data_IF_336152581908
#
_entry.id   IF_336152581908
#
_cell.length_a   1.000
_cell.length_b   1.000
_cell.length_c   1.000
_cell.angle_alpha   90.00
_cell.angle_beta   90.00
_cell.angle_gamma   90.00
#
_symmetry.space_group_name_H-M   'P 1'
#
loop_
_entity.id
_entity.type
_entity.pdbx_description
1 polymer ?
#
# COMPACT_ATOMS: atom_id res chain seq x y z
N UNK A 1 29.65 -10.83 -5.95
CA UNK A 1 29.78 -10.02 -6.89
C UNK A 1 28.16 -9.63 -7.07
N UNK A 2 27.13 -8.27 -7.17
CA UNK A 2 26.13 -8.45 -7.17
C UNK A 2 25.31 -9.54 -8.28
N UNK A 3 26.07 -9.95 -9.65
CA UNK A 3 25.36 -10.92 -10.63
C UNK A 3 25.34 -12.08 -9.12
N UNK A 4 25.70 -12.33 -8.57
CA UNK A 4 25.95 -13.72 -7.25
C UNK A 4 24.78 -13.52 -6.32
N UNK A 5 24.12 -12.47 -5.85
CA UNK A 5 23.41 -11.99 -5.33
C UNK A 5 22.31 -12.42 -5.75
N UNK A 6 21.77 -11.84 -7.67
CA UNK A 6 21.06 -12.08 -8.66
C UNK A 6 20.87 -13.33 -8.78
N UNK A 7 22.02 -14.68 -8.96
CA UNK A 7 21.92 -15.70 -9.37
C UNK A 7 20.91 -16.53 -7.78
N UNK A 8 21.21 -16.07 -6.38
CA UNK A 8 20.52 -16.75 -5.94
C UNK A 8 18.74 -16.34 -5.66
N UNK A 9 18.35 -15.13 -6.63
CA UNK A 9 17.27 -14.74 -6.79
C UNK A 9 16.57 -15.58 -7.57
N UNK A 10 17.33 -16.40 -8.77
CA UNK A 10 16.72 -17.36 -9.86
C UNK A 10 16.56 -18.37 -9.54
N UNK A 11 16.60 -18.59 -8.75
CA UNK A 11 15.99 -19.84 -7.45
C UNK A 11 14.67 -19.31 -6.65
N UNK A 12 14.19 -18.21 -7.00
CA UNK A 12 13.95 -18.02 -5.75
C UNK A 12 11.98 -18.21 -6.17
N UNK A 13 11.34 -18.89 -4.79
CA UNK A 13 10.05 -19.50 -5.29
C UNK A 13 9.22 -18.03 -5.91
N UNK A 14 8.11 -18.29 -7.13
CA UNK A 14 7.10 -17.45 -7.38
C UNK A 14 6.45 -16.10 -6.66
N UNK A 15 6.76 -16.53 -5.21
CA UNK A 15 6.77 -16.03 -3.80
C UNK A 15 6.61 -14.62 -3.69
N UNK A 16 8.08 -14.77 -4.38
CA UNK A 16 9.02 -13.46 -4.41
C UNK A 16 8.34 -12.42 -5.13
N UNK A 17 7.46 -12.75 -6.32
CA UNK A 17 7.18 -11.22 -7.40
C UNK A 17 6.07 -10.72 -6.64
N UNK A 18 5.42 -11.22 -5.93
CA UNK A 18 3.86 -10.54 -5.06
C UNK A 18 4.77 -9.75 -4.27
N UNK A 19 5.66 -10.06 -3.25
CA UNK A 19 6.62 -9.04 -1.88
C UNK A 19 7.49 -7.85 -3.59
N UNK A 20 8.11 -8.64 -4.33
CA UNK A 20 8.54 -7.98 -5.35
C UNK A 20 8.20 -6.89 -5.89
N UNK A 21 6.58 -6.99 -6.14
CA UNK A 21 6.14 -5.32 -6.58
C UNK A 21 5.65 -4.87 -5.79
N UNK A 22 5.50 -4.70 -4.48
CA UNK A 22 5.41 -4.25 -2.81
C UNK A 22 6.58 -3.55 -3.26
N UNK A 23 7.80 -4.44 -3.44
CA UNK A 23 9.44 -3.52 -3.09
C UNK A 23 9.69 -2.85 -4.01
N UNK A 24 9.38 -2.80 -5.74
CA UNK A 24 9.23 -2.58 -6.57
C UNK A 24 8.88 -1.04 -6.63
N UNK A 25 7.35 -1.01 -5.98
CA UNK A 25 6.88 0.19 -5.39
C UNK A 25 7.60 0.98 -4.56
N UNK A 26 8.09 0.79 -3.85
CA UNK A 26 8.71 1.00 -2.84
C UNK A 26 10.37 1.86 -2.99
N UNK A 27 10.98 1.01 -3.82
CA UNK A 27 12.41 1.23 -4.60
C UNK A 27 11.99 2.31 -5.91
N UNK A 28 10.77 2.42 -6.49
CA UNK A 28 10.68 3.72 -7.02
C UNK A 28 10.21 4.54 -6.43
N UNK A 29 9.35 4.65 -5.28
CA UNK A 29 8.95 6.06 -4.66
C UNK A 29 9.99 6.49 -4.08
N UNK A 30 11.11 6.04 -3.29
CA UNK A 30 12.26 6.13 -2.50
C UNK A 30 13.56 6.70 -4.13
N UNK A 31 13.40 6.22 -5.05
CA UNK A 31 14.32 6.51 -6.33
C UNK A 31 13.69 8.14 -6.77
N UNK A 32 12.56 8.54 -6.73
CA UNK A 32 11.62 9.87 -6.97
C UNK A 32 12.15 10.53 -6.07
N UNK A 33 11.85 10.53 -4.69
CA UNK A 33 12.63 11.17 -3.77
C UNK A 33 14.01 11.64 -3.62
N UNK A 34 14.36 10.65 -4.28
CA UNK A 34 16.47 11.16 -4.03
C UNK A 34 16.43 11.66 -4.80
N UNK A 35 15.87 11.56 -6.33
CA UNK A 35 16.11 12.91 -7.44
C UNK A 35 15.53 13.78 -7.07
N UNK A 36 14.36 13.93 -6.11
CA UNK A 36 13.90 15.16 -5.89
C UNK A 36 15.04 16.17 -4.85
N UNK A 37 15.32 15.69 -3.99
CA UNK A 37 16.24 16.06 -2.91
C UNK A 37 17.77 16.47 -3.31
N UNK A 38 18.05 15.46 -4.67
CA UNK A 38 19.08 16.11 -5.58
C UNK A 38 19.08 17.38 -5.93
N UNK A 39 17.98 16.98 -6.96
CA UNK A 39 17.90 18.45 -7.46
C UNK A 39 17.10 19.93 -6.84
N UNK A 40 16.55 19.60 -5.48
CA UNK A 40 16.54 20.90 -4.84
C UNK A 40 17.87 21.32 -4.14
N UNK A 41 18.50 20.06 -3.93
CA UNK A 41 19.88 20.73 -2.95
C UNK A 41 21.13 21.17 -3.47
N UNK A 42 20.83 20.27 -4.86
CA UNK A 42 22.26 21.00 -5.84
C UNK A 42 21.82 22.16 -6.85
N UNK A 43 20.11 22.61 -6.80
CA UNK A 43 19.91 23.52 -7.49
C UNK A 43 20.16 24.82 -6.32
N UNK A 44 19.64 24.59 -5.33
CA UNK A 44 19.97 25.62 -4.09
C UNK A 44 21.81 25.91 -4.46
N UNK A 45 22.64 24.71 -4.26
CA UNK A 45 23.98 25.11 -3.99
C UNK A 45 25.03 25.72 -5.18
N UNK A 46 24.16 25.09 -6.52
CA UNK A 46 24.86 25.69 -7.73
C UNK A 46 23.94 26.64 -8.04
N UNK A 47 23.43 27.50 -7.28
CA UNK A 47 22.73 28.57 -7.99
C UNK A 47 21.87 28.43 -9.40
N UNK A 48 21.53 27.06 -9.79
CA UNK A 48 21.34 26.89 -11.03
C UNK A 48 19.65 27.05 -11.07
N UNK A 49 18.97 27.98 -11.90
CA UNK A 49 18.02 28.42 -12.22
C UNK A 49 16.97 27.02 -12.36
N UNK A 50 17.74 26.54 -13.53
CA UNK A 50 17.17 25.14 -14.28
C UNK A 50 16.71 24.13 -12.99
N UNK A 51 17.69 23.56 -12.39
CA UNK A 51 17.10 22.47 -11.62
C UNK A 51 16.34 23.18 -10.52
N UNK A 52 16.88 24.74 -9.77
CA UNK A 52 15.60 24.78 -9.14
C UNK A 52 13.76 25.11 -10.07
N UNK A 53 13.86 25.37 -11.34
CA UNK A 53 12.68 25.31 -11.70
C UNK A 53 11.65 23.90 -11.96
N UNK A 54 12.76 23.45 -12.49
CA UNK A 54 12.81 21.53 -12.51
C UNK A 54 12.10 21.09 -11.16
N UNK A 55 12.74 21.09 -10.19
CA UNK A 55 12.52 20.55 -8.96
C UNK A 55 10.71 21.57 -8.77
N UNK A 56 10.75 22.69 -8.57
CA UNK A 56 8.98 23.46 -8.66
C UNK A 56 7.89 22.73 -9.47
N UNK A 57 8.23 22.49 -10.92
CA UNK A 57 7.66 21.92 -11.25
C UNK A 57 7.06 20.74 -10.84
N UNK A 58 7.96 20.29 -10.41
CA UNK A 58 7.52 18.73 -9.93
C UNK A 58 6.83 18.39 -8.79
N UNK A 59 7.48 19.20 -7.95
CA UNK A 59 6.62 19.94 -6.62
C UNK A 59 5.25 20.14 -6.92
N UNK A 60 5.25 20.84 -7.86
CA UNK A 60 3.46 21.72 -8.16
C UNK A 60 2.70 20.84 -8.72
N UNK A 61 3.38 19.53 -9.22
CA UNK A 61 2.53 18.25 -9.84
C UNK A 61 2.28 17.61 -8.92
N UNK A 62 3.01 17.20 -8.38
CA UNK A 62 2.75 16.48 -7.31
C UNK A 62 1.84 17.15 -6.33
N UNK A 63 1.42 18.09 -5.62
CA UNK A 63 0.44 18.79 -4.76
C UNK A 63 -0.67 18.96 -5.74
N UNK A 64 -0.52 18.94 -7.56
CA UNK A 64 -1.55 18.88 -8.11
C UNK A 64 -2.67 17.49 -7.99
N UNK A 65 -1.92 16.34 -8.33
CA UNK A 65 -2.19 15.69 -7.91
C UNK A 65 -2.84 14.99 -6.29
N UNK A 66 -2.36 15.51 -5.44
CA UNK A 66 -2.85 15.07 -4.14
C UNK A 66 -4.27 15.92 -4.23
N UNK A 67 -4.27 17.17 -4.61
CA UNK A 67 -5.52 17.90 -4.07
C UNK A 67 -6.37 17.15 -5.59
N UNK A 68 -6.31 17.08 -6.42
CA UNK A 68 -7.19 16.27 -7.22
C UNK A 68 -7.62 14.96 -6.75
N UNK A 69 -6.59 14.38 -6.60
CA UNK A 69 -7.31 12.87 -5.61
C UNK A 69 -7.74 13.09 -4.50
N UNK A 70 -7.57 13.82 -3.43
CA UNK A 70 -8.81 14.22 -2.49
C UNK A 70 -9.86 14.46 -2.80
N UNK A 71 -10.10 15.24 -3.57
CA UNK A 71 -11.59 15.82 -4.44
C UNK A 71 -12.43 14.50 -5.20
N UNK A 72 -11.57 13.61 -6.04
CA UNK A 72 -12.20 12.60 -6.18
C UNK A 72 -12.52 11.38 -5.14
N UNK A 73 -11.75 11.27 -3.87
CA UNK A 73 -12.38 10.53 -2.88
C UNK A 73 -13.48 11.22 -2.41
N UNK A 74 -13.17 12.34 -1.72
CA UNK A 74 -14.46 13.04 -1.45
C UNK A 74 -15.36 13.47 -1.86
N UNK A 75 -15.98 13.67 -3.22
CA UNK A 75 -16.27 14.11 -4.00
C UNK A 75 -17.68 12.71 -5.04
N UNK A 76 -16.41 12.00 -5.15
CA UNK A 76 -16.76 10.69 -5.90
C UNK A 76 -17.18 9.29 -5.62
N UNK A 77 -17.79 9.54 -4.17
CA UNK A 77 -17.81 8.47 -3.69
C UNK A 77 -18.34 7.19 -4.63
N UNK A 78 -18.89 7.23 -5.44
CA UNK A 78 -19.53 6.29 -6.13
C UNK A 78 -18.20 5.15 -7.33
N UNK A 79 -17.64 5.88 -7.35
CA UNK A 79 -16.35 6.05 -8.52
C UNK A 79 -15.00 4.79 -7.92
N UNK A 80 -15.00 5.78 -6.46
CA UNK A 80 -13.94 5.45 -5.30
C UNK A 80 -14.41 4.16 -4.91
N UNK A 81 -15.88 3.43 -4.91
CA UNK A 81 -16.27 2.31 -4.24
C UNK A 81 -16.17 1.27 -5.27
N UNK A 82 -16.32 1.62 -7.17
CA UNK A 82 -16.42 0.88 -7.82
C UNK A 82 -14.88 0.30 -7.84
N UNK A 83 -13.69 0.85 -7.65
CA UNK A 83 -12.35 1.32 -7.68
C UNK A 83 -11.88 -0.13 -6.77
N UNK A 84 -12.97 0.15 -5.33
CA UNK A 84 -12.34 -0.85 -4.86
C UNK A 84 -13.02 -2.06 -4.71
N UNK A 85 -14.39 -2.10 -4.76
CA UNK A 85 -14.68 -3.21 -5.63
C UNK A 85 -13.53 -3.98 -6.91
N UNK A 86 -13.07 -3.54 -7.49
CA UNK A 86 -12.48 -4.13 -8.33
C UNK A 86 -11.09 -4.88 -7.74
N UNK A 87 -10.83 -4.24 -7.05
CA UNK A 87 -9.56 -4.73 -5.88
C UNK A 87 -9.79 -5.68 -5.22
N UNK A 88 -11.39 -5.64 -4.44
CA UNK A 88 -11.64 -6.79 -4.00
C UNK A 88 -11.93 -7.64 -4.43
N UNK A 89 -12.60 -8.15 -5.83
CA UNK A 89 -12.54 -9.11 -6.31
C UNK A 89 -11.27 -9.87 -7.20
N UNK A 90 -9.92 -8.64 -7.23
CA UNK A 90 -8.86 -8.58 -7.52
C UNK A 90 -7.97 -9.87 -6.46
N UNK A 91 -8.16 -9.61 -5.49
CA UNK A 91 -7.95 -10.38 -4.47
C UNK A 91 -8.38 -11.32 -3.83
N UNK A 92 -9.82 -10.96 -3.68
CA UNK A 92 -10.07 -12.56 -3.26
C UNK A 92 -10.22 -13.42 -4.55
N UNK A 93 -10.12 -13.52 -5.73
CA UNK A 93 -8.95 -14.14 -6.72
C UNK A 93 -8.05 -14.63 -6.51
N UNK A 94 -6.97 -14.07 -6.00
CA UNK A 94 -5.62 -14.07 -5.72
C UNK A 94 -5.60 -15.08 -4.13
N UNK A 95 -6.50 -14.81 -3.50
CA UNK A 95 -6.91 -15.86 -2.09
C UNK A 95 -7.48 -17.07 -2.86
N UNK A 96 -8.35 -17.42 -3.72
CA UNK A 96 -8.98 -18.63 -4.12
C UNK A 96 -7.84 -19.54 -5.21
N UNK A 97 -7.06 -18.78 -5.57
CA UNK A 97 -6.17 -18.95 -6.27
C UNK A 97 -4.57 -19.62 -5.63
N UNK A 98 -3.97 -18.70 -4.54
CA UNK A 98 -2.84 -19.47 -4.24
C UNK A 98 -3.01 -19.69 -2.78
N UNK A 99 -3.76 -18.96 -2.08
CA UNK A 99 -4.03 -19.39 -0.23
C UNK A 99 -4.01 -21.29 -0.02
N UNK A 100 -3.26 -21.75 0.58
CA UNK A 100 -2.69 -23.04 0.90
C UNK A 100 -1.96 -23.50 0.15
N UNK A 101 -1.84 -22.81 -1.25
CA UNK A 101 -0.63 -23.79 -2.38
C UNK A 101 0.45 -23.24 -2.50
N UNK A 102 0.58 -21.52 -2.40
CA UNK A 102 1.85 -20.46 -2.58
C UNK A 102 2.11 -19.99 -0.85
N UNK A 103 3.37 -20.65 0.01
CA UNK A 103 3.44 -20.64 1.03
C UNK A 103 3.80 -19.12 1.74
N UNK A 104 4.49 -18.55 0.60
CA UNK A 104 4.42 -17.20 1.29
C UNK A 104 3.27 -16.40 1.04
N UNK A 105 2.74 -16.44 -0.17
CA UNK A 105 1.58 -15.74 0.51
C UNK A 105 0.34 -16.04 1.44
N UNK A 106 0.20 -17.34 1.78
CA UNK A 106 -0.29 -18.37 3.13
C UNK A 106 -0.13 -17.78 4.28
N UNK A 107 1.85 -17.49 4.28
CA UNK A 107 2.01 -16.59 5.43
C UNK A 107 1.90 -15.42 5.80
N UNK A 108 2.21 -14.39 4.49
CA UNK A 108 1.77 -12.88 4.31
C UNK A 108 0.15 -12.87 4.86
N UNK A 109 -0.64 -13.44 4.68
CA UNK A 109 -2.13 -13.69 4.55
C UNK A 109 -2.02 -13.96 6.27
N UNK A 110 -1.71 -14.98 6.60
CA UNK A 110 -2.17 -14.94 8.19
C UNK A 110 -1.30 -14.47 8.90
N UNK A 111 -0.26 -14.06 8.43
CA UNK A 111 -0.06 -12.48 9.84
C UNK A 111 -0.71 -11.39 9.42
N UNK A 112 -1.18 -11.54 8.24
CA UNK A 112 -1.86 -9.99 8.46
C UNK A 112 -3.42 -10.23 8.74
N UNK A 113 -3.64 -11.53 8.46
CA UNK A 113 -4.99 -12.02 9.74
C UNK A 113 -4.56 -11.54 11.13
N UNK A 114 -3.75 -11.96 11.53
CA UNK A 114 -3.38 -12.03 12.72
C UNK A 114 -2.93 -10.34 13.58
N UNK A 115 -2.12 -9.70 12.89
CA UNK A 115 -1.81 -8.54 13.28
C UNK A 115 -3.19 -7.52 13.02
N UNK A 116 -4.13 -7.80 12.05
CA UNK A 116 -5.27 -6.73 12.18
C UNK A 116 -6.11 -7.61 12.51
N UNK A 117 -6.42 -9.11 13.17
CA UNK A 117 -7.62 -9.58 13.43
C UNK A 117 -8.86 -9.63 13.36
N UNK A 118 -8.75 -10.16 11.89
CA UNK A 118 -9.60 -9.91 10.94
C UNK A 118 -9.73 -11.27 9.88
N UNK A 119 -10.54 -11.68 8.95
CA UNK A 119 -10.61 -12.77 8.99
C UNK A 119 -10.82 -12.68 6.77
N UNK A 120 -10.45 -12.99 6.20
CA UNK A 120 -10.23 -13.00 4.87
C UNK A 120 -10.15 -11.70 4.37
N UNK A 121 -10.26 -10.74 2.74
CA UNK A 121 -10.63 -9.85 2.72
C UNK A 121 -11.65 -8.96 3.38
N UNK A 122 -12.61 -9.76 3.03
CA UNK A 122 -14.11 -9.05 3.15
C UNK A 122 -14.55 -10.14 4.51
N UNK A 123 -14.84 -11.38 4.16
CA UNK A 123 -14.79 -12.38 5.21
C UNK A 123 -14.16 -13.97 5.18
N UNK A 124 -14.57 -14.45 5.63
CA UNK A 124 -14.53 -16.27 5.59
C UNK A 124 -14.86 -16.99 4.30
N UNK A 125 -15.71 -16.37 3.46
CA UNK A 125 -16.39 -16.98 2.17
C UNK A 125 -15.05 -16.54 1.46
N UNK A 126 -14.04 -15.52 1.08
CA UNK A 126 -12.63 -15.96 0.10
C UNK A 126 -12.32 -17.00 0.42
N UNK A 127 -12.20 -17.51 0.84
CA UNK A 127 -11.40 -18.71 1.31
C UNK A 127 -11.86 -20.34 0.82
N UNK A 128 -13.29 -19.69 0.11
CA UNK A 128 -14.33 -20.47 -0.97
C UNK A 128 -13.44 -21.29 -1.92
N UNK A 129 -13.30 -22.70 -1.62
CA UNK A 129 -12.50 -22.94 -3.28
C UNK A 129 -10.86 -22.49 -3.36
N UNK A 130 -10.62 -22.00 -2.61
CA UNK A 130 -8.89 -22.72 -1.96
C UNK A 130 -8.30 -23.79 -1.76
N UNK A 131 -7.14 -23.72 -2.40
CA UNK A 131 -6.08 -24.94 -2.00
C UNK A 131 -6.07 -25.28 -0.71
N UNK A 132 -5.91 -24.41 0.22
CA UNK A 132 -6.32 -24.77 1.85
C UNK A 132 -7.30 -25.04 2.39
N UNK A 133 -8.86 -24.71 1.98
CA UNK A 133 -9.77 -25.58 2.06
C UNK A 133 -10.06 -26.66 1.35
N UNK A 134 -9.63 -26.90 0.57
CA UNK A 134 -9.56 -28.52 -0.25
C UNK A 134 -8.89 -29.26 0.45
N UNK A 135 -7.42 -29.21 0.40
CA UNK A 135 -6.66 -29.94 1.54
C UNK A 135 -7.14 -30.31 2.94
N UNK A 136 -7.55 -29.05 3.55
CA UNK A 136 -7.68 -28.80 4.94
C UNK A 136 -9.10 -29.27 5.47
N UNK A 137 -9.97 -29.32 5.07
CA UNK A 137 -11.57 -28.71 4.94
C UNK A 137 -11.97 -27.91 6.10
N UNK A 138 -10.84 -27.28 6.52
CA UNK A 138 -10.92 -26.34 7.63
C UNK A 138 -10.63 -24.17 6.86
N UNK A 139 -11.36 -23.81 7.66
CA UNK A 139 -11.09 -22.35 7.21
C UNK A 139 -9.83 -21.94 8.05
N UNK A 140 -8.74 -21.19 8.06
CA UNK A 140 -7.86 -20.37 8.44
C UNK A 140 -8.34 -19.71 9.97
N UNK A 141 -7.66 -20.37 11.14
CA UNK A 141 -8.18 -20.18 12.65
C UNK A 141 -8.50 -18.36 13.31
N UNK A 142 -8.09 -18.03 11.92
CA UNK A 142 -8.29 -16.33 12.58
C UNK A 142 -9.45 -16.10 12.31
N UNK A 143 -10.27 -17.03 11.19
CA UNK A 143 -11.60 -16.95 11.10
C UNK A 143 -12.40 -17.52 12.30
N UNK A 144 -11.88 -17.99 13.20
CA UNK A 144 -12.56 -18.80 14.38
C UNK A 144 -11.85 -17.93 15.18
N UNK A 145 -12.30 -18.08 16.95
CA UNK A 145 -11.46 -17.17 17.87
C UNK A 145 -10.38 -18.20 18.26
N UNK A 146 -9.60 -18.18 18.53
CA UNK A 146 -8.21 -18.56 18.78
C UNK A 146 -7.96 -20.23 19.69
N UNK A 147 -9.12 -20.64 20.46
CA UNK A 147 -9.14 -21.31 21.02
C UNK A 147 -9.59 -22.55 20.19
N UNK A 148 -10.01 -22.71 18.75
CA UNK A 148 -9.99 -24.24 17.91
C UNK A 148 -8.81 -24.28 17.79
N UNK A 149 -8.57 -25.64 17.83
CA UNK A 149 -7.21 -26.52 16.85
C UNK A 149 -7.87 -26.41 15.21
N UNK A 150 -8.94 -26.28 14.90
CA UNK A 150 -9.95 -26.96 13.36
C UNK A 150 -10.93 -25.58 13.80
N UNK A 151 -10.80 -24.73 12.56
CA UNK A 151 -12.28 -23.53 12.20
C UNK A 151 -13.09 -24.38 11.34
N UNK A 152 -14.23 -25.03 11.99
CA UNK A 152 -15.32 -25.28 10.58
C UNK A 152 -16.33 -24.15 10.13
N UNK A 153 -17.26 -24.29 9.13
CA UNK A 153 -17.78 -23.32 8.80
C UNK A 153 -18.81 -23.21 9.48
N UNK A 154 -19.43 -23.98 10.21
CA UNK A 154 -20.03 -23.66 11.23
C UNK A 154 -19.59 -22.47 11.82
N UNK A 155 -18.66 -22.69 12.95
CA UNK A 155 -17.86 -21.69 13.89
C UNK A 155 -17.40 -20.50 13.14
N UNK A 156 -16.51 -20.54 11.86
CA UNK A 156 -16.88 -19.13 11.24
C UNK A 156 -17.98 -18.83 11.04
N UNK A 157 -19.05 -19.24 10.31
CA UNK A 157 -20.47 -18.53 10.20
C UNK A 157 -20.95 -17.71 11.25
N UNK A 158 -20.67 -18.76 12.12
CA UNK A 158 -21.38 -18.18 13.88
C UNK A 158 -20.77 -17.17 14.32
N UNK A 159 -19.32 -16.59 14.27
CA UNK A 159 -18.46 -16.00 14.95
C UNK A 159 -18.30 -14.52 13.92
N UNK A 160 -18.63 -14.64 12.25
CA UNK A 160 -18.51 -13.70 11.71
C UNK A 160 -17.43 -12.55 11.66
N UNK A 161 -16.18 -12.88 11.91
CA UNK A 161 -14.65 -12.27 11.98
C UNK A 161 -15.11 -11.41 11.17
N UNK A 162 -14.58 -10.09 11.32
CA UNK A 162 -14.74 -8.70 9.99
C UNK A 162 -13.28 -9.32 9.29
N UNK A 163 -13.98 -8.78 8.06
CA UNK A 163 -13.30 -8.51 6.71
C UNK A 163 -11.91 -7.83 6.92
N UNK A 164 -10.50 -7.85 5.98
CA UNK A 164 -9.50 -7.32 6.79
C UNK A 164 -9.59 -5.80 6.40
N UNK A 165 -10.57 -5.80 5.01
CA UNK A 165 -10.47 -4.71 4.58
C UNK A 165 -11.25 -3.35 5.47
N UNK A 166 -12.25 -4.01 6.08
CA UNK A 166 -13.18 -3.33 6.94
C UNK A 166 -12.67 -2.94 8.24
N UNK A 167 -11.63 -3.93 8.75
CA UNK A 167 -10.71 -3.57 9.88
C UNK A 167 -9.29 -2.95 9.60
N UNK A 168 -9.10 -2.33 8.21
CA UNK A 168 -8.32 -1.46 7.90
C UNK A 168 -9.36 -0.26 7.78
N UNK A 169 -10.37 -0.35 7.33
CA UNK A 169 -10.33 1.03 6.99
C UNK A 169 -11.37 1.25 9.02
N UNK A 170 -11.62 0.63 9.95
CA UNK A 170 -11.82 1.24 11.33
C UNK A 170 -10.26 1.57 11.64
N UNK A 171 -9.35 1.14 11.23
CA UNK A 171 -8.20 1.69 11.98
C UNK A 171 -8.16 3.38 11.23
N UNK A 172 -8.49 3.44 9.75
CA UNK A 172 -8.31 4.50 9.40
C UNK A 172 -9.21 5.96 9.88
N UNK A 173 -10.29 5.51 10.18
CA UNK A 173 -11.10 6.21 11.59
C UNK A 173 -10.78 6.31 12.26
N UNK A 174 -10.29 5.54 13.22
CA UNK A 174 -10.02 5.60 14.65
C UNK A 174 -8.72 6.53 14.68
N UNK A 175 -7.68 6.66 13.50
CA UNK A 175 -6.73 7.45 13.40
C UNK A 175 -7.18 8.84 12.57
N UNK A 176 -8.26 8.49 12.36
CA UNK A 176 -8.29 10.05 10.85
C UNK A 176 -7.61 11.50 10.93
N UNK A 177 -7.66 11.62 12.40
CA UNK A 177 -7.07 13.05 13.00
C UNK A 177 -5.51 12.54 12.27
N UNK A 178 -5.17 11.69 12.65
CA UNK A 178 -3.19 11.48 12.62
C UNK A 178 -3.28 11.56 11.19
N UNK A 179 -3.82 10.97 10.49
CA UNK A 179 -3.61 10.88 8.63
C UNK A 179 -4.24 11.81 8.17
N UNK A 180 -4.76 12.57 8.23
CA UNK A 180 -5.15 14.47 8.52
C UNK A 180 -4.28 15.16 8.65
N UNK A 181 -3.55 15.13 9.37
CA UNK A 181 -2.05 15.48 10.34
C UNK A 181 -1.05 15.59 9.06
N UNK A 182 -1.09 14.49 9.17
CA UNK A 182 -0.07 13.99 8.06
C UNK A 182 -0.12 14.48 6.88
N UNK A 183 -1.36 14.31 6.18
CA UNK A 183 -1.55 14.92 4.88
C UNK A 183 -1.56 16.50 4.74
N UNK A 184 -2.27 17.08 5.84
CA UNK A 184 -1.65 18.64 5.63
C UNK A 184 -0.43 18.99 6.14
N UNK A 185 0.59 18.30 6.88
CA UNK A 185 1.91 18.45 7.01
C UNK A 185 2.77 18.61 5.95
N UNK A 186 2.54 17.23 4.96
CA UNK A 186 2.44 16.88 3.75
C UNK A 186 2.57 18.19 2.56
N UNK A 187 1.23 18.62 2.39
CA UNK A 187 0.92 19.63 1.66
C UNK A 187 1.72 20.96 2.12
N UNK A 188 1.67 21.14 3.01
CA UNK A 188 2.46 22.58 3.56
C UNK A 188 3.63 22.31 3.79
N UNK A 189 4.34 21.21 3.38
CA UNK A 189 5.95 21.12 3.37
C UNK A 189 6.51 21.37 1.73
N UNK A 190 5.13 21.07 0.96
CA UNK A 190 5.21 20.75 -0.68
C UNK A 190 5.17 22.52 -0.80
N UNK A 191 4.22 23.11 -0.28
CA UNK A 191 3.92 24.65 -0.57
C UNK A 191 5.07 25.27 -0.12
N UNK A 192 6.17 25.28 0.96
CA UNK A 192 7.23 26.01 1.32
C UNK A 192 8.50 25.54 0.86
N UNK A 193 8.58 24.47 0.46
CA UNK A 193 9.46 23.84 -0.60
C UNK A 193 9.33 24.87 -1.84
N UNK A 194 8.07 24.54 -2.67
CA UNK A 194 7.81 25.52 -3.75
C UNK A 194 8.23 27.30 -3.57
N UNK A 195 7.56 27.89 -2.66
CA UNK A 195 8.13 29.29 -2.38
C UNK A 195 9.83 29.41 -1.97
N UNK A 196 10.32 28.70 -1.55
CA UNK A 196 11.65 29.01 -1.08
C UNK A 196 12.31 28.76 -2.04
N UNK A 197 12.02 27.58 -3.14
CA UNK A 197 12.74 27.19 -4.98
C UNK A 197 12.46 28.47 -5.31
N UNK A 198 11.24 29.00 -5.64
CA UNK A 198 10.73 30.19 -6.40
C UNK A 198 11.73 31.49 -6.27
N UNK A 199 11.88 32.00 -4.23
CA UNK A 199 13.01 32.70 -4.05
C UNK A 199 13.92 32.81 -4.45
N UNK A 200 14.75 31.68 -4.41
CA UNK A 200 16.07 31.63 -4.85
C UNK A 200 16.06 31.57 -5.85
N UNK A 201 14.93 30.99 -7.04
CA UNK A 201 15.22 31.66 -8.68
C UNK A 201 15.51 32.75 -9.20
N UNK A 202 14.89 33.51 -8.24
CA UNK A 202 14.62 35.55 -8.17
C UNK A 202 15.95 35.60 -7.81
N UNK A 203 16.67 34.89 -7.06
CA UNK A 203 17.81 35.80 -6.47
C UNK A 203 19.04 35.32 -6.96
N UNK A 204 19.03 34.15 -7.88
CA UNK A 204 20.04 33.40 -8.19
C UNK A 204 20.73 34.94 -9.88
N UNK A 205 21.74 34.95 -9.19
CA UNK A 205 22.39 35.86 -10.30
C UNK A 205 22.62 37.73 -10.18
N UNK A 206 21.84 37.74 -9.01
CA UNK A 206 21.63 39.71 -8.01
C UNK A 206 22.79 39.39 -6.87
#
# INVERSE_FOLDING_TARGET
>A
SLLGVLDQIKDAPPELAQLANVGYLLIAVGAILAIMGFLGCCGAITESKCMLLTFFIIVLLIFIAEVAGAIVVFVFQPLAKELLQKVSDSFVLTIRENYGEEKTFTSLMNDTMTELKCCGFNNYTDFDGSPFLKNTSHYPVTCCLETSTACSLTEASEQEVKGCFDAILDLLEDNAALLGGVALGIAALEIAAMVVSMVLYNNVGK
#
